data_IF_968161160954
#
_entry.id   IF_968161160954
#
_cell.length_a   1.000
_cell.length_b   1.000
_cell.length_c   1.000
_cell.angle_alpha   90.00
_cell.angle_beta   90.00
_cell.angle_gamma   90.00
#
_symmetry.space_group_name_H-M   'P 1'
#
loop_
_entity.id
_entity.type
_entity.pdbx_description
1 polymer ?
#
# COMPACT_ATOMS: atom_id res chain seq x y z
N UNK A 1 -11.71 7.31 24.74
CA UNK A 1 -11.22 6.23 25.85
C UNK A 1 -10.23 5.38 24.29
N UNK A 2 -9.19 5.80 24.20
CA UNK A 2 -8.65 5.15 23.25
C UNK A 2 -8.15 3.69 23.28
N UNK A 3 -8.97 2.86 22.87
CA UNK A 3 -8.42 1.58 22.69
C UNK A 3 -7.31 1.12 22.29
N UNK A 4 -6.05 0.58 22.82
CA UNK A 4 -4.67 -0.10 22.89
C UNK A 4 -4.79 -1.34 21.17
N UNK A 5 -4.89 -0.98 19.96
CA UNK A 5 -5.54 -1.79 18.66
C UNK A 5 -3.82 -2.35 19.14
N UNK A 6 -4.26 -3.66 19.44
CA UNK A 6 -2.58 -4.36 18.83
C UNK A 6 -3.00 -4.42 17.34
N UNK A 7 -1.48 -3.81 16.86
CA UNK A 7 -1.14 -3.62 16.03
C UNK A 7 -0.78 -5.40 15.67
N UNK A 8 -1.19 -5.75 14.83
CA UNK A 8 -0.53 -7.28 14.20
C UNK A 8 0.42 -6.70 12.91
N UNK A 9 1.30 -7.70 12.93
CA UNK A 9 2.64 -7.63 12.23
C UNK A 9 2.42 -7.46 10.35
N UNK A 10 2.77 -6.70 10.08
CA UNK A 10 2.83 -6.15 8.52
C UNK A 10 2.98 -6.93 7.29
N UNK A 11 2.14 -7.45 7.14
CA UNK A 11 2.46 -8.27 5.91
C UNK A 11 3.28 -7.95 4.34
N UNK A 12 3.64 -8.26 4.23
CA UNK A 12 4.51 -7.37 3.36
C UNK A 12 4.38 -7.77 1.64
N UNK A 13 3.84 -6.88 0.85
CA UNK A 13 3.03 -7.12 -0.44
C UNK A 13 3.21 -6.23 -1.40
N UNK A 14 3.47 -6.53 -2.70
CA UNK A 14 3.64 -5.72 -4.02
C UNK A 14 2.32 -5.22 -3.74
N UNK A 15 1.95 -3.92 -4.67
CA UNK A 15 1.32 -3.72 -4.99
C UNK A 15 0.12 -4.39 -6.30
N UNK A 16 0.74 -4.93 -7.29
CA UNK A 16 0.18 -5.76 -8.49
C UNK A 16 -0.19 -7.17 -7.72
N UNK A 17 0.43 -7.87 -6.31
CA UNK A 17 -0.24 -8.67 -5.78
C UNK A 17 -1.84 -8.48 -4.68
N UNK A 18 -1.98 -6.95 -4.52
CA UNK A 18 -2.87 -6.63 -3.83
C UNK A 18 -4.25 -6.94 -5.00
N UNK A 19 -3.84 -6.12 -6.09
CA UNK A 19 -4.69 -6.26 -7.20
C UNK A 19 -5.22 -7.72 -7.61
N UNK A 20 -4.02 -8.20 -8.01
CA UNK A 20 -4.56 -9.51 -8.42
C UNK A 20 -4.78 -10.60 -8.00
N UNK A 21 -5.62 -10.66 -6.54
CA UNK A 21 -5.95 -11.03 -5.23
C UNK A 21 -4.99 -12.62 -5.37
N UNK A 22 -3.76 -12.50 -5.20
CA UNK A 22 -2.78 -13.51 -5.48
C UNK A 22 -3.27 -14.98 -4.09
N UNK A 23 -3.41 -15.76 -4.68
CA UNK A 23 -3.85 -17.01 -4.50
C UNK A 23 -2.70 -17.43 -2.86
N UNK A 24 -1.77 -16.84 -2.93
CA UNK A 24 -0.56 -17.07 -1.78
C UNK A 24 -1.30 -16.22 -0.57
N UNK A 25 -2.25 -15.40 -0.33
CA UNK A 25 -2.56 -14.47 0.28
C UNK A 25 -3.85 -13.95 0.42
N UNK A 26 -4.69 -14.65 1.56
CA UNK A 26 -6.00 -13.64 1.89
C UNK A 26 -6.03 -12.26 2.53
N UNK A 27 -5.87 -11.47 1.51
CA UNK A 27 -6.38 -10.07 1.59
C UNK A 27 -7.62 -10.09 2.47
N UNK A 28 -7.84 -9.06 3.57
CA UNK A 28 -9.03 -8.80 4.08
C UNK A 28 -9.09 -7.82 4.38
N UNK A 29 -10.44 -6.97 4.93
CA UNK A 29 -10.16 -5.74 5.24
C UNK A 29 -10.02 -5.78 6.94
N UNK A 30 -9.44 -4.74 7.52
CA UNK A 30 -8.46 -4.01 8.14
C UNK A 30 -6.79 -4.76 8.59
N UNK A 31 -6.65 -5.68 7.51
CA UNK A 31 -5.32 -6.58 7.23
C UNK A 31 -3.96 -5.51 7.22
N UNK A 32 -3.06 -5.39 8.18
CA UNK A 32 -1.91 -4.50 8.35
C UNK A 32 -1.00 -5.23 7.27
N UNK A 33 -0.75 -4.66 6.04
CA UNK A 33 0.21 -4.05 4.90
C UNK A 33 1.71 -3.40 4.77
N UNK A 34 2.31 -3.52 4.47
CA UNK A 34 3.69 -2.98 4.38
C UNK A 34 3.78 -3.36 2.74
N UNK A 35 3.73 -2.31 1.86
CA UNK A 35 3.84 -2.51 0.07
C UNK A 35 4.91 -1.02 -0.08
N UNK A 36 5.36 -1.39 -1.11
CA UNK A 36 6.34 -0.29 -1.64
C UNK A 36 5.90 0.14 -2.62
N UNK A 37 6.04 1.63 -3.75
CA UNK A 37 5.47 2.21 -4.61
C UNK A 37 6.36 3.37 -5.03
N UNK A 38 5.88 3.97 -6.20
CA UNK A 38 6.15 5.14 -6.44
C UNK A 38 5.14 6.40 -6.43
N UNK A 39 5.81 6.86 -5.31
CA UNK A 39 4.90 8.03 -5.25
C UNK A 39 4.31 9.02 -6.93
N UNK A 40 3.08 9.07 -6.78
CA UNK A 40 2.40 9.88 -8.54
C UNK A 40 2.03 11.25 -8.45
N UNK A 41 0.62 10.73 -7.26
CA UNK A 41 0.29 12.26 -6.54
C UNK A 41 0.21 12.57 -5.26
N UNK A 42 -0.05 13.27 -4.93
CA UNK A 42 -0.50 14.15 -3.52
C UNK A 42 -1.94 14.74 -3.67
N UNK A 43 -3.07 14.46 -3.20
CA UNK A 43 -4.42 15.20 -3.18
C UNK A 43 -5.10 14.94 -2.08
N UNK A 44 -4.41 16.44 -1.59
CA UNK A 44 -5.15 17.76 -0.67
C UNK A 44 -6.50 17.60 -0.01
N UNK A 45 -7.06 18.24 -1.15
CA UNK A 45 -8.42 18.05 -0.69
C UNK A 45 -9.19 16.51 -0.49
N UNK A 46 -8.79 15.71 -0.76
CA UNK A 46 -9.23 14.43 -0.52
C UNK A 46 -8.72 13.37 0.49
N UNK A 47 -7.36 14.14 0.63
CA UNK A 47 -6.31 13.53 1.96
C UNK A 47 -6.09 12.13 1.45
N UNK A 48 -5.51 12.01 -0.16
CA UNK A 48 -5.08 11.03 -0.70
C UNK A 48 -3.77 11.12 -1.35
N UNK A 49 -3.04 10.09 -1.52
CA UNK A 49 -2.11 9.87 -2.21
C UNK A 49 -1.87 8.68 -3.28
N UNK A 50 -1.52 8.67 -4.42
CA UNK A 50 -1.18 7.73 -5.20
C UNK A 50 0.18 7.17 -5.94
N UNK A 51 -0.26 5.79 -5.13
CA UNK A 51 1.40 5.16 -5.48
C UNK A 51 1.53 4.10 -6.98
N UNK A 52 2.29 4.25 -7.54
CA UNK A 52 1.97 3.42 -8.73
C UNK A 52 3.13 1.99 -8.73
N UNK A 53 3.21 0.76 -8.76
CA UNK A 53 4.10 -0.01 -9.60
C UNK A 53 3.60 -1.61 -10.83
N UNK A 54 4.39 -1.18 -11.14
CA UNK A 54 4.08 -1.87 -12.66
C UNK A 54 3.05 -1.62 -13.06
N UNK A 55 2.52 -0.17 -13.36
CA UNK A 55 1.11 0.34 -14.12
C UNK A 55 0.12 -0.33 -13.62
N UNK A 56 0.00 -0.52 -11.99
CA UNK A 56 -1.00 -1.23 -11.22
C UNK A 56 -0.90 0.06 -9.94
N UNK A 57 -2.01 0.77 -9.59
CA UNK A 57 -2.25 2.02 -8.76
C UNK A 57 -2.92 1.62 -7.77
N UNK A 58 -3.00 2.18 -6.39
CA UNK A 58 -3.49 2.16 -5.06
C UNK A 58 -3.25 3.10 -4.57
N UNK A 59 -4.38 3.75 -3.53
CA UNK A 59 -4.69 4.84 -3.53
C UNK A 59 -3.92 4.62 -1.88
N UNK A 60 -3.35 5.50 -0.66
CA UNK A 60 -3.40 5.51 0.49
C UNK A 60 -3.46 6.79 0.84
N UNK A 61 -4.04 6.81 2.46
CA UNK A 61 -4.52 8.13 3.24
C UNK A 61 -3.04 8.97 3.46
N UNK A 62 -3.05 10.34 3.92
CA UNK A 62 -2.23 10.60 4.03
C UNK A 62 -2.29 11.89 5.23
N UNK A 63 -3.94 11.91 5.81
CA UNK A 63 -4.02 12.30 6.81
C UNK A 63 -3.19 12.33 8.30
N UNK A 64 -2.98 11.27 8.65
CA UNK A 64 -1.86 10.90 9.64
C UNK A 64 -0.92 12.02 9.50
N UNK A 65 -0.37 12.47 8.33
CA UNK A 65 1.15 12.72 8.14
C UNK A 65 1.29 14.36 7.70
N UNK A 66 0.20 14.79 7.20
CA UNK A 66 0.43 16.68 7.26
C UNK A 66 1.63 16.94 7.18
N UNK A 67 1.93 17.20 8.29
CA UNK A 67 3.40 17.58 8.90
C UNK A 67 4.72 16.83 8.43
N UNK A 68 4.31 15.98 8.05
CA UNK A 68 5.74 15.32 6.93
C UNK A 68 5.17 14.66 5.84
N UNK A 69 4.39 15.17 5.06
CA UNK A 69 3.89 14.94 3.87
C UNK A 69 5.07 14.45 2.55
N UNK A 70 4.69 13.45 1.89
CA UNK A 70 5.86 13.25 1.29
C UNK A 70 6.44 14.04 -0.10
N UNK A 71 7.44 14.63 0.52
CA UNK A 71 7.93 15.89 -0.41
C UNK A 71 8.77 15.79 -2.07
N UNK A 72 8.49 14.79 -2.23
CA UNK A 72 9.00 14.10 -3.54
C UNK A 72 8.34 13.12 -4.31
N UNK A 73 7.79 13.56 -5.18
CA UNK A 73 6.83 12.60 -6.64
C UNK A 73 8.14 12.03 -7.16
N UNK A 74 7.64 11.23 -7.83
CA UNK A 74 8.40 9.95 -8.72
C UNK A 74 9.84 9.45 -7.97
N UNK A 75 9.57 9.04 -6.76
CA UNK A 75 10.33 8.65 -5.69
C UNK A 75 9.47 7.26 -5.22
N UNK A 76 10.27 6.41 -4.81
CA UNK A 76 9.80 5.28 -4.03
C UNK A 76 9.59 5.45 -2.53
N UNK A 77 8.48 5.00 -2.57
CA UNK A 77 8.38 5.01 -1.00
C UNK A 77 7.64 3.61 -0.20
N UNK A 78 7.80 3.50 0.86
CA UNK A 78 7.32 2.54 1.92
C UNK A 78 6.27 2.98 2.73
N UNK A 79 4.87 1.95 2.30
CA UNK A 79 4.23 2.69 3.43
C UNK A 79 3.76 1.08 3.89
N UNK A 80 3.14 1.42 5.42
CA UNK A 80 2.43 1.13 6.38
C UNK A 80 0.88 1.62 6.68
N UNK A 81 0.16 0.13 6.42
CA UNK A 81 -1.05 0.90 6.75
C UNK A 81 -2.05 -0.82 6.66
N UNK A 82 -3.24 -0.01 6.97
CA UNK A 82 -4.66 -1.42 7.23
C UNK A 82 -5.50 -1.29 5.56
N UNK A 83 -5.43 -2.21 4.93
CA UNK A 83 -6.28 -2.41 3.67
C UNK A 83 -7.96 -2.14 4.38
N UNK A 84 -8.64 -0.96 3.97
CA UNK A 84 -9.76 -0.21 3.79
C UNK A 84 -10.66 0.01 2.52
N UNK A 85 -12.12 -0.56 2.96
CA UNK A 85 -13.05 -0.73 1.52
C UNK A 85 -13.46 1.20 1.50
N UNK A 86 -12.98 1.85 0.14
CA UNK A 86 -13.39 2.88 0.17
C UNK A 86 -14.37 3.79 0.42
N UNK A 87 -14.68 4.51 1.03
CA UNK A 87 -15.76 5.74 1.47
C UNK A 87 -16.33 6.16 -0.31
N UNK A 88 -17.42 6.49 -0.68
CA UNK A 88 -18.38 7.54 -1.33
C UNK A 88 -16.90 8.39 -2.14
N UNK A 89 -16.39 9.12 -1.27
CA UNK A 89 -15.45 10.29 -1.96
C UNK A 89 -14.45 9.71 -2.80
N UNK A 90 -14.10 8.57 -1.91
CA UNK A 90 -12.51 7.84 -3.02
C UNK A 90 -13.05 6.88 -3.90
N UNK A 91 -14.15 6.14 -3.74
CA UNK A 91 -15.13 5.75 -4.79
C UNK A 91 -14.78 6.46 -5.84
N UNK A 92 -15.40 7.03 -5.94
CA UNK A 92 -15.43 8.59 -7.13
C UNK A 92 -14.73 8.89 -8.05
N UNK A 93 -13.42 8.98 -6.91
CA UNK A 93 -11.70 9.06 -7.80
C UNK A 93 -11.22 8.37 -7.96
N UNK A 94 -11.50 6.85 -7.27
CA UNK A 94 -11.01 5.65 -7.69
C UNK A 94 -11.86 5.58 -9.50
N UNK A 95 -12.86 6.02 -9.76
CA UNK A 95 -13.75 5.53 -10.68
C UNK A 95 -13.11 6.43 -11.47
N UNK A 96 -13.12 7.74 -11.75
CA UNK A 96 -12.75 8.42 -12.76
C UNK A 96 -10.79 8.69 -13.00
N UNK A 97 -10.40 7.63 -12.52
CA UNK A 97 -8.85 7.62 -12.45
C UNK A 97 -8.73 6.27 -13.41
N UNK A 98 -10.00 4.76 -13.17
CA UNK A 98 -9.73 4.08 -13.57
C UNK A 98 -10.01 4.73 -15.20
N UNK A 99 -11.06 5.26 -15.34
CA UNK A 99 -12.04 6.01 -16.80
C UNK A 99 -10.70 6.18 -17.66
N UNK A 100 -9.70 7.02 -17.31
CA UNK A 100 -8.05 7.30 -17.70
C UNK A 100 -7.98 6.25 -17.73
N UNK A 101 -7.83 5.25 -18.20
CA UNK A 101 -6.80 3.86 -18.49
C UNK A 101 -6.00 3.14 -17.36
N UNK A 102 -6.32 3.87 -16.09
CA UNK A 102 -5.44 2.83 -15.31
C UNK A 102 -5.92 1.66 -14.36
N UNK A 103 -5.04 1.02 -14.36
CA UNK A 103 -5.35 -0.24 -13.40
C UNK A 103 -5.04 0.01 -12.17
N UNK A 104 -6.23 0.42 -11.53
CA UNK A 104 -6.45 1.00 -10.37
C UNK A 104 -7.46 -0.21 -9.23
N UNK A 105 -6.78 -0.16 -8.49
CA UNK A 105 -7.72 -1.10 -7.12
C UNK A 105 -8.36 -0.30 -6.66
N UNK A 106 -10.05 -1.04 -6.69
CA UNK A 106 -11.62 -0.73 -6.45
C UNK A 106 -11.88 -1.44 -5.20
N UNK A 107 -11.85 -2.15 -4.83
CA UNK A 107 -11.58 -3.01 -3.28
C UNK A 107 -10.63 -2.07 -2.64
N UNK A 108 -10.03 -1.86 -2.42
CA UNK A 108 -9.26 -1.49 -1.24
C UNK A 108 -8.74 -0.07 -1.21
N UNK A 109 -8.44 0.62 -0.50
CA UNK A 109 -7.21 1.71 0.09
C UNK A 109 -6.88 1.53 1.27
N UNK A 110 -5.27 1.93 1.22
CA UNK A 110 -4.14 1.95 2.13
C UNK A 110 -4.46 2.75 3.33
N UNK A 111 -4.94 2.64 4.70
CA UNK A 111 -5.29 3.72 5.37
C UNK A 111 -4.11 3.54 5.96
N UNK A 112 -3.02 4.97 5.90
CA UNK A 112 -1.51 4.54 5.84
C UNK A 112 -0.82 5.21 7.48
N UNK A 113 -0.31 4.75 8.17
CA UNK A 113 0.17 4.82 9.35
C UNK A 113 1.93 5.07 9.23
N UNK A 114 2.37 5.17 8.24
CA UNK A 114 3.77 5.23 8.04
C UNK A 114 3.82 5.24 6.45
N UNK A 115 4.82 6.45 6.30
CA UNK A 115 5.70 7.15 5.08
C UNK A 115 6.65 7.28 5.03
N UNK A 116 7.46 6.24 4.03
CA UNK A 116 9.21 6.35 4.41
C UNK A 116 9.72 6.75 2.90
N UNK A 117 10.09 7.74 2.42
CA UNK A 117 11.18 7.66 1.25
C UNK A 117 12.06 6.41 1.34
N UNK A 118 12.21 5.56 0.10
CA UNK A 118 13.22 4.61 0.04
C UNK A 118 14.10 4.83 -1.63
N UNK A 119 14.50 5.88 -1.37
CA UNK A 119 15.27 6.57 -2.94
C UNK A 119 16.90 6.14 -2.88
N UNK A 120 16.66 5.11 -4.33
CA UNK A 120 17.64 4.70 -4.60
C UNK A 120 17.54 3.09 -4.00
N UNK A 121 16.48 2.46 -3.44
CA UNK A 121 16.19 1.06 -3.35
C UNK A 121 16.24 0.45 -4.50
N UNK A 122 17.29 -0.81 -4.85
CA UNK A 122 17.43 -1.86 -5.87
C UNK A 122 15.91 -2.37 -5.65
N UNK A 123 15.21 -2.50 -6.49
CA UNK A 123 13.46 -2.85 -6.44
C UNK A 123 13.78 -4.73 -6.78
N UNK A 124 15.25 -4.92 -7.92
CA UNK A 124 14.37 -6.05 -7.90
C UNK A 124 15.36 -7.24 -6.87
N UNK A 125 16.24 -6.58 -6.26
CA UNK A 125 16.95 -6.97 -4.82
C UNK A 125 16.30 -7.11 -4.24
N UNK A 126 14.87 -6.27 -3.65
CA UNK A 126 13.43 -6.08 -2.71
C UNK A 126 13.12 -7.24 -3.30
N UNK A 127 12.21 -7.14 -4.32
CA UNK A 127 11.59 -8.56 -4.74
C UNK A 127 12.23 -10.20 -4.58
N UNK A 128 13.36 -10.18 -4.97
CA UNK A 128 14.20 -11.24 -4.29
C UNK A 128 14.04 -11.96 -3.09
N UNK A 129 14.92 -10.73 -1.92
CA UNK A 129 14.65 -10.84 -0.44
C UNK A 129 13.42 -11.53 -0.10
N UNK A 130 11.81 -10.91 -0.68
CA UNK A 130 10.91 -11.23 -0.76
C UNK A 130 10.36 -12.56 -1.21
N UNK A 131 10.69 -13.02 -2.21
CA UNK A 131 10.56 -14.23 -2.59
C UNK A 131 11.20 -15.45 -1.51
N UNK A 132 12.65 -15.12 -1.08
CA UNK A 132 13.28 -16.15 -0.07
C UNK A 132 12.79 -15.79 1.32
N UNK A 133 12.33 -15.18 1.44
CA UNK A 133 11.54 -14.42 3.07
C UNK A 133 10.05 -15.46 3.02
N UNK A 134 9.26 -15.22 2.18
CA UNK A 134 8.49 -15.99 2.21
C UNK A 134 8.20 -17.49 1.55
N UNK A 135 9.29 -18.15 1.33
CA UNK A 135 9.64 -19.52 0.84
C UNK A 135 10.02 -19.99 2.33
N UNK A 136 10.80 -19.17 3.03
CA UNK A 136 11.65 -19.65 4.59
C UNK A 136 10.60 -19.43 5.58
N UNK A 137 9.27 -18.59 5.44
CA UNK A 137 7.85 -18.17 6.19
C UNK A 137 6.94 -20.03 5.96
N UNK A 138 7.06 -20.41 4.91
CA UNK A 138 5.93 -21.22 4.66
C UNK A 138 7.02 -22.71 5.02
N UNK A 139 8.18 -22.74 5.37
CA UNK A 139 8.54 -23.93 5.83
C UNK A 139 8.84 -24.15 6.95
N UNK A 140 8.97 -22.74 7.77
CA UNK A 140 9.14 -23.20 9.27
C UNK A 140 7.79 -22.02 9.89
N UNK A 141 6.89 -21.83 9.40
CA UNK A 141 6.01 -21.24 9.84
C UNK A 141 6.04 -19.63 9.94
N UNK A 142 5.37 -19.11 10.06
CA UNK A 142 4.85 -17.57 9.73
C UNK A 142 5.83 -17.47 11.39
N UNK A 143 6.61 -15.55 11.14
CA UNK A 143 6.96 -15.30 12.34
C UNK A 143 6.06 -14.35 12.39
N UNK A 144 5.44 -14.69 13.56
CA UNK A 144 4.18 -13.89 14.70
C UNK A 144 5.18 -13.64 15.89
#
# INVERSE_FOLDING_TARGET
MSTNKIIGHSKIVMIDEIINESKEFSLRERSSIRTIGILKLIDLDNNLALLEYKQTYLYCTIDQFISHLPSKINKYYQIIGELEKPNLKQQKEIEKRENQGNKINKDWILNSRVHRLIDGIDIDLYKESLIVRRKFENQHGSFN
#
